data_IF_835355957925
#
_entry.id   IF_835355957925
#
_cell.length_a   1.000
_cell.length_b   1.000
_cell.length_c   1.000
_cell.angle_alpha   90.00
_cell.angle_beta   90.00
_cell.angle_gamma   90.00
#
_symmetry.space_group_name_H-M   'P 1'
#
loop_
_entity.id
_entity.type
_entity.pdbx_description
1 polymer ?
#
# COMPACT_ATOMS: atom_id res chain seq x y z
N UNK A 1 -14.89 -11.45 59.71
CA UNK A 1 -14.55 -9.54 59.28
C UNK A 1 -13.44 -10.09 58.29
N UNK A 2 -12.44 -10.38 58.48
CA UNK A 2 -11.35 -10.70 57.83
C UNK A 2 -11.39 -11.67 56.31
N UNK A 3 -12.36 -12.34 55.89
CA UNK A 3 -12.86 -12.76 55.14
C UNK A 3 -13.11 -11.80 53.81
N UNK A 4 -14.17 -10.79 54.79
CA UNK A 4 -14.68 -9.68 53.72
C UNK A 4 -13.52 -8.98 52.85
N UNK A 5 -12.34 -8.31 53.62
CA UNK A 5 -10.98 -7.57 53.29
C UNK A 5 -10.39 -8.03 52.40
N UNK A 6 -10.38 -9.67 52.48
CA UNK A 6 -9.36 -10.68 51.61
C UNK A 6 -10.46 -10.09 49.87
N UNK A 7 -11.27 -10.42 50.29
CA UNK A 7 -12.43 -10.60 48.74
C UNK A 7 -12.30 -8.58 48.07
N UNK A 8 -13.01 -8.07 49.31
CA UNK A 8 -12.17 -6.73 49.00
C UNK A 8 -10.93 -6.46 48.79
N UNK A 9 -10.06 -6.87 49.05
CA UNK A 9 -8.57 -6.32 48.25
C UNK A 9 -8.81 -6.82 46.75
N UNK A 10 -8.92 -8.26 46.73
CA UNK A 10 -9.22 -8.92 45.19
C UNK A 10 -9.97 -8.38 44.25
N UNK A 11 -11.60 -7.93 44.65
CA UNK A 11 -11.74 -6.54 44.00
C UNK A 11 -11.44 -5.79 43.45
N UNK A 12 -10.47 -4.71 44.20
CA UNK A 12 -9.78 -3.87 43.96
C UNK A 12 -8.91 -4.00 43.10
N UNK A 13 -7.99 -5.21 43.04
CA UNK A 13 -6.96 -5.46 42.53
C UNK A 13 -7.62 -5.83 40.81
N UNK A 14 -8.42 -6.53 41.09
CA UNK A 14 -9.06 -6.77 39.69
C UNK A 14 -9.60 -5.61 38.57
N UNK A 15 -9.84 -4.57 39.22
CA UNK A 15 -10.38 -3.41 38.76
C UNK A 15 -9.18 -2.49 38.32
N UNK A 16 -8.51 -2.32 39.36
CA UNK A 16 -7.12 -2.10 39.05
C UNK A 16 -6.10 -2.86 37.57
N UNK A 17 -6.39 -4.43 37.62
CA UNK A 17 -5.57 -4.80 36.45
C UNK A 17 -6.42 -4.39 35.45
N UNK A 18 -8.10 -4.21 35.24
CA UNK A 18 -8.64 -4.13 34.24
C UNK A 18 -8.63 -2.80 33.22
N UNK A 19 -8.08 -1.57 34.17
CA UNK A 19 -7.85 -0.78 34.23
C UNK A 19 -6.40 -0.83 33.38
N UNK A 20 -5.85 -1.35 33.63
CA UNK A 20 -4.04 -1.24 32.91
C UNK A 20 -4.56 -2.41 31.91
N UNK A 21 -5.50 -3.14 31.66
CA UNK A 21 -5.68 -3.69 30.46
C UNK A 21 -6.24 -2.54 29.02
N UNK A 22 -6.92 -1.47 29.91
CA UNK A 22 -7.43 -0.77 29.02
C UNK A 22 -6.52 0.41 28.58
N UNK A 23 -5.61 1.05 29.20
CA UNK A 23 -4.31 1.84 29.11
C UNK A 23 -3.23 1.14 28.16
N UNK A 24 -3.12 -0.69 27.87
CA UNK A 24 -2.22 -1.22 26.84
C UNK A 24 -2.91 -1.56 25.63
N UNK A 25 -4.22 -1.65 25.77
CA UNK A 25 -5.15 -1.19 24.58
C UNK A 25 -4.64 -0.15 23.80
N UNK A 26 -4.48 0.79 24.37
CA UNK A 26 -4.63 2.55 24.01
C UNK A 26 -3.01 1.94 23.30
N UNK A 27 -2.02 1.89 23.83
CA UNK A 27 -1.02 1.67 23.96
C UNK A 27 -0.42 1.00 22.60
N UNK A 28 -0.89 -0.41 22.45
CA UNK A 28 -1.24 -1.34 21.59
C UNK A 28 -1.55 -0.63 20.25
N UNK A 29 -2.99 0.03 20.26
CA UNK A 29 -3.43 0.89 18.69
C UNK A 29 -1.94 1.57 17.83
N UNK A 30 -1.54 2.20 19.31
CA UNK A 30 -0.43 3.28 18.52
C UNK A 30 0.66 2.58 18.11
N UNK A 31 1.05 1.35 18.46
CA UNK A 31 2.68 0.10 18.26
C UNK A 31 2.17 -0.54 16.63
N UNK A 32 0.76 -1.30 16.58
CA UNK A 32 0.71 -1.58 15.62
C UNK A 32 -0.16 -1.27 14.56
N UNK A 33 -1.49 -0.77 15.09
CA UNK A 33 -2.48 -0.27 13.64
C UNK A 33 -1.85 1.12 13.19
N UNK A 34 -1.52 2.29 13.65
CA UNK A 34 -0.45 3.12 13.19
C UNK A 34 0.47 3.54 12.23
N UNK A 35 1.50 2.07 12.26
CA UNK A 35 1.95 2.04 11.36
C UNK A 35 1.46 1.37 10.27
N UNK A 36 0.84 0.32 10.26
CA UNK A 36 0.03 -0.71 8.96
C UNK A 36 -0.73 0.80 8.33
N UNK A 37 -1.33 1.56 8.96
CA UNK A 37 -2.25 2.84 7.96
C UNK A 37 -1.09 3.39 7.68
N UNK A 38 0.01 4.16 8.16
CA UNK A 38 1.03 4.65 7.52
C UNK A 38 1.21 4.04 6.05
N UNK A 39 1.61 3.07 6.08
CA UNK A 39 1.83 2.04 5.26
C UNK A 39 0.73 2.23 4.03
N UNK A 40 -0.52 2.17 4.47
CA UNK A 40 -1.77 1.90 3.69
C UNK A 40 -2.20 3.11 2.87
N UNK A 41 -1.94 3.98 3.33
CA UNK A 41 -1.96 5.85 3.14
C UNK A 41 -0.95 6.23 2.23
N UNK A 42 -0.12 5.53 2.10
CA UNK A 42 1.14 6.01 1.44
C UNK A 42 0.94 5.29 0.10
N UNK A 43 0.66 3.93 0.04
CA UNK A 43 -0.12 3.21 -1.41
C UNK A 43 -1.44 3.90 -1.69
N UNK A 44 -2.08 4.28 -0.82
CA UNK A 44 -3.33 5.00 -1.40
C UNK A 44 -2.67 6.08 -2.32
N UNK A 45 -1.62 7.29 -1.89
CA UNK A 45 -1.22 8.15 -2.72
C UNK A 45 -0.63 7.90 -3.79
N UNK A 46 0.39 6.48 -4.14
CA UNK A 46 0.61 6.37 -5.03
C UNK A 46 -0.42 5.62 -6.16
N UNK A 47 -1.14 5.44 -5.90
CA UNK A 47 -2.35 5.23 -6.74
C UNK A 47 -3.27 5.96 -7.05
N UNK A 48 -3.46 6.83 -6.33
CA UNK A 48 -4.27 7.99 -6.52
C UNK A 48 -3.37 9.00 -8.02
N UNK A 49 -2.01 8.83 -8.35
CA UNK A 49 -1.66 9.12 -9.73
C UNK A 49 -1.64 7.83 -10.59
N UNK A 50 -1.97 7.08 -10.79
CA UNK A 50 -1.85 5.65 -11.99
C UNK A 50 -3.17 6.09 -12.84
N UNK A 51 -3.99 6.80 -12.61
CA UNK A 51 -4.73 7.45 -13.85
C UNK A 51 -4.29 8.32 -14.92
N UNK A 52 -3.39 9.09 -14.26
CA UNK A 52 -2.64 10.08 -15.08
C UNK A 52 -1.50 9.48 -15.93
N UNK A 53 -1.19 8.52 -15.12
CA UNK A 53 0.41 7.51 -15.64
C UNK A 53 -0.67 6.57 -17.07
N UNK A 54 -1.54 5.76 -16.64
CA UNK A 54 -2.68 5.49 -17.77
C UNK A 54 -3.07 6.03 -18.67
N UNK A 55 -3.41 7.73 -18.70
CA UNK A 55 -3.87 8.66 -19.68
C UNK A 55 -2.93 9.08 -20.43
N UNK A 56 -1.30 9.04 -20.03
CA UNK A 56 -0.25 9.44 -20.91
C UNK A 56 -0.26 8.37 -21.58
N UNK A 57 -0.16 6.90 -21.41
CA UNK A 57 0.50 5.91 -21.98
C UNK A 57 -1.38 5.81 -23.29
N UNK A 58 -2.17 5.95 -22.93
CA UNK A 58 -3.20 5.51 -23.67
C UNK A 58 -3.29 6.98 -25.12
N UNK A 59 -2.94 7.51 -24.51
CA UNK A 59 -2.69 8.92 -25.29
C UNK A 59 -1.40 9.04 -26.31
N UNK A 60 -0.42 8.20 -26.08
CA UNK A 60 0.97 7.66 -26.75
C UNK A 60 0.07 6.31 -27.57
N UNK A 61 -0.90 5.38 -27.58
CA UNK A 61 -1.33 4.91 -28.30
C UNK A 61 -1.95 5.18 -29.16
N UNK A 62 -2.91 5.98 -29.08
CA UNK A 62 -3.63 6.95 -29.79
C UNK A 62 -3.30 7.83 -31.13
N UNK A 63 -1.44 8.04 -30.82
CA UNK A 63 -0.97 8.84 -31.53
C UNK A 63 0.04 7.15 -32.43
N UNK A 64 0.30 6.20 -32.04
CA UNK A 64 1.15 5.40 -32.96
C UNK A 64 -0.15 4.73 -33.86
N UNK A 65 -1.68 4.82 -33.64
CA UNK A 65 -2.63 4.56 -34.31
C UNK A 65 -2.67 5.63 -35.54
N UNK A 66 -2.70 6.50 -35.13
CA UNK A 66 -3.20 7.61 -35.87
C UNK A 66 -1.43 7.88 -36.80
N UNK A 67 -0.39 7.70 -36.56
CA UNK A 67 0.64 7.82 -36.91
C UNK A 67 0.47 6.75 -38.01
N UNK A 68 0.37 5.13 -37.69
CA UNK A 68 0.04 4.50 -38.63
C UNK A 68 -0.41 4.24 -39.84
N UNK A 69 -2.00 5.08 -39.60
CA UNK A 69 -2.93 5.62 -40.32
C UNK A 69 -2.48 6.50 -41.52
N UNK A 70 -1.68 7.24 -41.01
CA UNK A 70 -1.27 8.69 -41.67
C UNK A 70 -0.50 8.05 -42.94
N UNK A 71 0.47 7.02 -42.19
CA UNK A 71 1.63 6.42 -42.99
C UNK A 71 0.93 5.55 -44.25
N UNK A 72 0.57 4.97 -44.00
CA UNK A 72 -0.96 3.92 -45.33
C UNK A 72 -1.48 5.09 -46.21
N UNK A 73 -1.62 6.62 -45.54
CA UNK A 73 -2.32 7.25 -46.32
C UNK A 73 -1.14 8.03 -47.34
N UNK A 74 -0.02 7.78 -47.10
CA UNK A 74 1.27 8.13 -47.92
C UNK A 74 1.76 9.80 -47.47
N UNK A 75 0.91 10.47 -46.13
CA UNK A 75 1.04 11.27 -45.55
C UNK A 75 1.88 11.75 -44.71
N UNK A 76 2.52 10.77 -43.88
CA UNK A 76 4.11 10.72 -43.55
C UNK A 76 4.97 9.71 -43.95
N UNK A 77 5.99 10.80 -44.28
CA UNK A 77 7.54 9.45 -44.35
C UNK A 77 7.85 8.48 -43.52
N UNK A 78 8.47 7.51 -44.36
CA UNK A 78 8.35 6.38 -43.03
C UNK A 78 9.95 6.33 -42.12
N UNK A 79 10.69 7.65 -42.07
CA UNK A 79 11.68 7.73 -41.30
C UNK A 79 10.80 8.73 -40.33
N UNK A 80 9.69 9.65 -40.57
CA UNK A 80 9.37 10.18 -39.46
C UNK A 80 7.90 8.97 -38.66
N UNK A 81 7.51 8.12 -39.37
CA UNK A 81 6.97 7.26 -38.81
C UNK A 81 7.61 6.13 -37.61
N UNK A 82 8.76 5.73 -38.26
CA UNK A 82 9.91 5.35 -37.44
C UNK A 82 10.41 5.91 -36.37
N UNK A 83 9.96 7.27 -36.47
CA UNK A 83 10.60 8.22 -35.13
C UNK A 83 9.53 8.05 -33.85
N UNK A 84 8.44 8.05 -34.35
CA UNK A 84 6.90 7.78 -33.64
C UNK A 84 6.96 6.93 -32.95
N UNK A 85 7.18 5.49 -33.74
CA UNK A 85 7.24 3.99 -33.09
C UNK A 85 8.01 4.35 -32.33
N UNK A 86 9.53 4.21 -32.43
CA UNK A 86 10.38 4.12 -31.40
C UNK A 86 10.14 4.84 -29.93
N UNK A 87 10.02 6.46 -30.21
CA UNK A 87 9.12 7.19 -28.83
C UNK A 87 8.44 6.84 -28.40
N UNK A 88 6.98 5.50 -28.95
CA UNK A 88 5.76 4.58 -28.35
C UNK A 88 6.64 3.64 -27.35
N UNK A 89 7.70 2.75 -28.45
CA UNK A 89 7.75 1.83 -27.75
C UNK A 89 9.04 2.00 -26.16
N UNK A 90 9.75 3.41 -26.07
CA UNK A 90 10.18 3.39 -25.03
C UNK A 90 9.07 4.37 -23.83
N UNK A 91 8.14 4.85 -24.47
CA UNK A 91 7.18 4.86 -23.49
C UNK A 91 6.39 4.11 -23.15
N UNK A 92 6.08 2.19 -23.83
CA UNK A 92 5.59 1.33 -23.19
C UNK A 92 6.54 0.11 -22.58
N UNK A 93 7.92 0.36 -23.13
CA UNK A 93 8.76 -0.26 -22.32
C UNK A 93 8.48 0.36 -20.36
N UNK A 94 9.12 1.70 -20.55
CA UNK A 94 9.12 2.60 -18.98
C UNK A 94 7.81 1.61 -18.55
N UNK A 95 6.71 1.76 -19.12
CA UNK A 95 5.08 1.64 -18.58
C UNK A 95 5.37 0.06 -18.07
N UNK A 96 5.90 -0.93 -18.81
CA UNK A 96 5.74 -2.38 -18.49
C UNK A 96 6.42 -2.41 -17.14
N UNK A 97 7.79 -1.68 -17.35
CA UNK A 97 8.57 -1.65 -16.33
C UNK A 97 7.88 -0.91 -14.82
N UNK A 98 6.97 0.26 -15.25
CA UNK A 98 6.79 0.89 -13.86
C UNK A 98 5.77 -0.52 -13.05
N UNK A 99 4.90 -1.03 -13.85
CA UNK A 99 3.82 -1.99 -13.58
C UNK A 99 4.55 -3.16 -12.64
N UNK A 100 6.05 -3.63 -13.67
CA UNK A 100 6.73 -4.67 -12.63
C UNK A 100 7.00 -4.07 -11.14
N UNK A 101 7.75 -3.27 -11.23
CA UNK A 101 8.48 -2.76 -10.01
C UNK A 101 7.39 -2.77 -9.15
N UNK A 102 6.36 -1.98 -9.39
CA UNK A 102 5.27 -1.58 -8.21
C UNK A 102 4.68 -2.53 -7.83
N UNK A 103 4.20 -4.25 -8.90
CA UNK A 103 3.99 -5.32 -8.52
C UNK A 103 4.55 -6.16 -7.26
N UNK A 104 5.76 -5.54 -7.48
CA UNK A 104 7.00 -6.64 -7.20
C UNK A 104 6.96 -5.76 -5.45
N UNK A 105 7.76 -4.51 -5.64
CA UNK A 105 7.39 -3.21 -4.34
C UNK A 105 5.95 -3.63 -3.36
N UNK A 106 4.82 -3.20 -4.01
CA UNK A 106 3.67 -4.10 -3.54
C UNK A 106 3.75 -5.39 -2.84
N UNK A 107 4.13 -6.34 -3.16
CA UNK A 107 4.00 -7.38 -2.84
C UNK A 107 4.98 -7.81 -1.48
N UNK A 108 6.04 -6.97 -1.93
CA UNK A 108 7.13 -6.76 -0.63
C UNK A 108 6.25 -6.39 0.76
N UNK A 109 6.29 -5.18 0.73
CA UNK A 109 5.98 -4.10 1.08
C UNK A 109 4.34 -4.41 1.96
N UNK A 110 3.72 -4.77 1.46
CA UNK A 110 2.44 -5.42 2.21
C UNK A 110 2.80 -6.94 2.71
N UNK A 111 3.58 -7.44 2.26
CA UNK A 111 4.00 -8.84 3.24
C UNK A 111 4.57 -8.41 4.49
N UNK A 112 5.51 -7.58 4.11
CA UNK A 112 6.45 -6.81 5.78
C UNK A 112 5.34 -6.08 6.33
N UNK A 113 4.21 -5.18 6.25
CA UNK A 113 3.52 -4.52 6.85
C UNK A 113 2.45 -5.58 7.45
N UNK A 114 1.49 -6.42 6.87
CA UNK A 114 0.92 -7.19 7.39
C UNK A 114 1.91 -8.62 8.56
N UNK A 115 2.84 -8.72 8.24
CA UNK A 115 4.06 -9.36 9.42
C UNK A 115 3.85 -8.94 10.30
N UNK A 116 4.64 -7.78 10.66
CA UNK A 116 4.93 -6.84 11.39
C UNK A 116 3.39 -6.69 12.24
N UNK A 117 2.60 -6.31 11.92
CA UNK A 117 1.35 -6.24 12.61
C UNK A 117 1.04 -7.26 13.20
N UNK A 118 0.96 -8.81 12.29
CA UNK A 118 0.50 -9.95 13.53
C UNK A 118 1.31 -10.22 14.16
N UNK A 119 2.45 -9.63 14.35
CA UNK A 119 4.00 -9.87 15.40
C UNK A 119 3.74 -9.14 16.62
N UNK A 120 3.19 -7.97 16.77
CA UNK A 120 2.76 -7.36 17.55
C UNK A 120 1.68 -7.52 18.13
N UNK A 121 0.59 -7.53 17.47
CA UNK A 121 -0.67 -8.49 17.78
C UNK A 121 -0.39 -9.84 18.28
N UNK A 122 0.32 -10.85 18.30
CA UNK A 122 0.95 -11.82 19.10
C UNK A 122 0.91 -11.49 20.36
N UNK A 123 2.01 -10.67 20.56
CA UNK A 123 2.97 -9.78 21.63
C UNK A 123 2.18 -9.56 22.36
N UNK A 124 0.91 -9.05 21.85
CA UNK A 124 0.16 -7.83 22.56
C UNK A 124 -0.98 -8.92 23.39
N UNK A 125 -1.76 -10.12 22.77
CA UNK A 125 -2.09 -10.74 23.41
C UNK A 125 -1.59 -12.01 24.03
N UNK A 126 -0.45 -12.20 24.44
CA UNK A 126 0.52 -12.95 25.05
C UNK A 126 1.06 -11.91 26.18
N UNK A 127 1.04 -10.70 26.29
CA UNK A 127 1.47 -10.19 27.07
C UNK A 127 -0.31 -9.79 28.23
N UNK A 128 -1.08 -9.79 27.63
CA UNK A 128 -2.52 -9.41 28.39
C UNK A 128 -2.86 -11.27 29.15
N UNK A 129 -2.40 -12.10 29.12
CA UNK A 129 -2.30 -13.52 29.39
C UNK A 129 -1.34 -13.89 30.23
#
# INVERSE_FOLDING_TARGET
MAENLKVTAALKETAHIFHKIGDEYEESAKRDLEPLLDSLYCYKGLFAVTPDIFHVYKSAVSKLHENERLSMEGKVCASESEKVRSRFDSVSYAMLAEIDYQHRERGEDFKNMMAAFMERQATFYENLS
#
